data_IF_435704360585
#
_entry.id   IF_435704360585
#
_cell.length_a   1.000
_cell.length_b   1.000
_cell.length_c   1.000
_cell.angle_alpha   90.00
_cell.angle_beta   90.00
_cell.angle_gamma   90.00
#
_symmetry.space_group_name_H-M   'P 1'
#
loop_
_entity.id
_entity.type
_entity.pdbx_description
1 polymer ?
#
# COMPACT_ATOMS: atom_id res chain seq x y z
N UNK A 1 -2.03 28.69 4.50
CA UNK A 1 -2.37 27.88 3.47
C UNK A 1 -2.94 26.71 3.32
N UNK A 2 -3.99 25.81 3.33
CA UNK A 2 -4.00 24.63 4.06
C UNK A 2 -3.65 23.31 2.61
N UNK A 3 -3.02 22.41 2.94
CA UNK A 3 -2.38 21.42 2.20
C UNK A 3 -3.85 20.97 1.68
N UNK A 4 -3.82 20.25 -0.27
CA UNK A 4 -5.21 20.31 -0.46
C UNK A 4 -4.98 18.32 0.04
N UNK A 5 -5.95 17.66 0.25
CA UNK A 5 -6.18 16.23 0.60
C UNK A 5 -5.28 15.62 -0.81
N UNK A 6 -5.03 15.71 -1.37
CA UNK A 6 -4.54 14.95 -2.72
C UNK A 6 -2.97 14.85 -2.10
N UNK A 7 -2.68 16.14 -1.93
CA UNK A 7 -1.02 15.98 -1.67
C UNK A 7 -0.47 15.15 0.04
N UNK A 8 -1.80 15.24 0.80
CA UNK A 8 -1.70 14.37 1.94
C UNK A 8 -2.01 12.62 1.63
N UNK A 9 -2.60 12.61 1.10
CA UNK A 9 -3.03 11.18 0.72
C UNK A 9 -1.32 10.91 0.12
N UNK A 10 -1.07 11.37 -0.85
CA UNK A 10 0.20 11.24 -1.45
C UNK A 10 1.51 10.83 -0.69
N UNK A 11 1.20 12.08 0.30
CA UNK A 11 2.62 11.24 0.98
C UNK A 11 2.07 10.67 1.97
N UNK A 12 1.05 9.70 2.32
CA UNK A 12 1.02 8.96 3.23
C UNK A 12 1.04 7.60 2.39
N UNK A 13 0.79 7.66 0.85
CA UNK A 13 1.06 6.68 0.40
C UNK A 13 2.14 6.08 0.58
N UNK A 14 3.27 7.35 0.10
CA UNK A 14 5.12 7.24 0.33
C UNK A 14 5.35 6.80 1.89
N UNK A 15 4.81 7.23 2.71
CA UNK A 15 4.70 6.95 3.71
C UNK A 15 4.40 5.20 4.28
N UNK A 16 3.43 5.04 3.85
CA UNK A 16 3.05 3.42 3.56
C UNK A 16 3.40 2.64 3.28
N UNK A 17 4.65 3.17 1.51
CA UNK A 17 5.54 2.48 1.00
C UNK A 17 6.81 2.30 1.38
N UNK A 18 7.48 3.05 2.38
CA UNK A 18 8.32 3.42 3.04
C UNK A 18 8.36 2.50 3.72
N UNK A 19 7.08 2.31 5.11
CA UNK A 19 7.51 1.51 6.16
C UNK A 19 7.02 -0.09 5.69
N UNK A 20 6.39 -0.48 4.56
CA UNK A 20 6.33 -1.45 3.94
C UNK A 20 7.98 -2.26 3.74
N UNK A 21 8.02 -1.02 3.27
CA UNK A 21 10.29 -1.24 2.91
C UNK A 21 11.03 -1.83 3.85
N UNK A 22 10.51 -1.04 5.08
CA UNK A 22 11.35 -0.73 5.97
C UNK A 22 11.13 -2.22 7.36
N UNK A 23 9.72 -2.62 7.39
CA UNK A 23 9.39 -3.38 7.64
C UNK A 23 8.85 -2.86 9.54
N UNK A 24 8.28 -1.54 8.89
CA UNK A 24 7.89 -0.68 10.51
C UNK A 24 6.31 -1.23 10.79
N UNK A 25 6.42 -2.08 11.10
CA UNK A 25 5.19 -2.12 12.30
C UNK A 25 4.07 -1.17 12.56
N UNK A 26 5.09 -0.39 13.13
CA UNK A 26 4.20 0.30 14.39
C UNK A 26 3.53 1.69 13.33
N UNK A 27 4.29 1.67 12.47
CA UNK A 27 3.89 3.01 11.27
C UNK A 27 2.47 2.42 10.35
N UNK A 28 2.81 0.71 9.88
CA UNK A 28 2.01 0.15 9.56
C UNK A 28 0.52 0.02 10.13
N UNK A 29 0.64 -0.41 11.54
CA UNK A 29 -0.74 -0.32 12.43
C UNK A 29 -1.54 1.18 12.35
N UNK A 30 -0.50 1.92 12.53
CA UNK A 30 -1.26 3.32 12.09
C UNK A 30 -1.90 3.58 11.04
N UNK A 31 -1.30 3.43 9.97
CA UNK A 31 -2.02 3.87 8.42
C UNK A 31 -3.02 2.76 8.34
N UNK A 32 -3.22 1.26 8.70
CA UNK A 32 -4.59 0.43 8.42
C UNK A 32 -5.41 0.81 9.20
N UNK A 33 -6.38 0.90 8.59
CA UNK A 33 -7.78 0.86 9.27
C UNK A 33 -8.15 -0.84 9.69
N UNK A 34 -8.90 -1.00 11.22
CA UNK A 34 -8.93 -2.04 11.51
C UNK A 34 -10.27 -2.93 10.58
N UNK A 35 -10.55 -2.52 9.28
CA UNK A 35 -11.68 -3.40 8.11
C UNK A 35 -10.22 -3.50 7.12
N UNK A 36 -9.09 -3.35 7.42
CA UNK A 36 -7.86 -3.63 5.88
C UNK A 36 -8.23 -4.71 5.24
N UNK A 37 -7.92 -4.60 4.13
CA UNK A 37 -7.89 -5.86 3.65
C UNK A 37 -6.82 -5.74 1.89
N UNK A 38 -6.43 -6.77 1.70
CA UNK A 38 -5.63 -6.47 0.46
C UNK A 38 -6.56 -8.10 -0.23
N UNK A 39 -6.23 -7.57 -1.80
CA UNK A 39 -6.65 -8.47 -2.93
C UNK A 39 -6.13 -8.48 -4.19
N UNK A 40 -6.08 -9.46 -5.04
CA UNK A 40 -5.49 -9.45 -6.16
C UNK A 40 -3.88 -9.69 -6.29
N UNK A 41 -3.57 -10.15 -5.77
CA UNK A 41 -2.13 -10.84 -5.32
C UNK A 41 -2.23 -12.31 -5.82
N UNK A 42 -1.98 -12.50 -7.13
CA UNK A 42 -2.33 -14.34 -7.51
C UNK A 42 -1.92 -15.06 -6.45
N UNK A 43 -0.80 -15.08 -5.68
CA UNK A 43 -0.16 -15.89 -4.92
C UNK A 43 -0.92 -16.07 -3.53
N UNK A 44 -1.50 -14.85 -2.77
CA UNK A 44 -1.97 -14.31 -1.45
C UNK A 44 -3.48 -14.30 -1.59
N UNK A 45 -4.62 -14.02 -2.75
CA UNK A 45 -5.60 -13.85 -2.58
C UNK A 45 -6.09 -12.75 -1.97
N UNK A 46 -7.01 -13.00 -1.35
CA UNK A 46 -7.41 -12.28 -0.33
C UNK A 46 -7.09 -11.83 1.02
N UNK A 47 -6.71 -10.99 1.91
CA UNK A 47 -5.57 -11.23 3.10
C UNK A 47 -6.23 -10.48 3.79
N UNK A 48 -6.80 -10.42 5.28
CA UNK A 48 -7.14 -9.31 5.97
C UNK A 48 -5.98 -8.94 6.67
N UNK A 49 -6.45 -7.98 7.67
CA UNK A 49 -5.17 -6.97 7.98
C UNK A 49 -3.69 -7.65 8.77
N UNK A 50 -4.51 -8.73 9.68
CA UNK A 50 -3.27 -9.16 10.98
C UNK A 50 -2.11 -10.07 9.76
N UNK A 51 -3.06 -10.54 9.13
CA UNK A 51 -2.24 -11.63 8.39
C UNK A 51 -1.07 -10.47 7.48
N UNK A 52 -1.89 -10.00 6.63
CA UNK A 52 -0.96 -8.52 5.91
C UNK A 52 0.00 -7.79 6.58
N UNK A 53 -0.34 -7.64 7.61
CA UNK A 53 0.75 -7.34 8.57
C UNK A 53 2.10 -8.22 8.88
N UNK A 54 1.46 -9.56 9.20
CA UNK A 54 2.50 -10.68 9.55
C UNK A 54 3.43 -10.48 8.29
N UNK A 55 2.49 -10.73 7.09
CA UNK A 55 3.59 -11.05 5.99
C UNK A 55 4.32 -9.81 5.77
N UNK A 56 3.50 -8.55 5.52
CA UNK A 56 5.07 -7.83 5.36
C UNK A 56 5.68 -7.19 6.25
N UNK A 57 5.84 -7.90 7.85
CA UNK A 57 7.06 -7.08 8.53
C UNK A 57 7.68 -8.89 8.83
N UNK A 58 7.27 -9.98 9.15
CA UNK A 58 8.12 -11.10 8.73
C UNK A 58 8.29 -12.07 7.48
N UNK A 59 7.40 -11.64 6.09
CA UNK A 59 7.36 -12.42 5.47
C UNK A 59 7.92 -12.13 4.03
N UNK A 60 8.14 -10.71 3.81
CA UNK A 60 8.77 -9.83 3.02
C UNK A 60 10.31 -9.49 3.02
N UNK A 61 11.52 -10.04 1.71
CA UNK A 61 12.40 -9.43 1.85
C UNK A 61 12.48 -8.58 0.80
N UNK A 62 13.21 -7.34 0.69
CA UNK A 62 13.23 -6.76 -0.44
C UNK A 62 14.43 -6.18 -0.67
N UNK A 63 15.18 -6.38 -2.35
CA UNK A 63 16.27 -6.30 -2.20
C UNK A 63 16.50 -4.70 -2.93
N UNK A 64 15.10 -4.36 -3.49
CA UNK A 64 14.92 -3.02 -3.52
C UNK A 64 13.65 -2.85 -3.72
N UNK A 65 13.57 -1.43 -3.79
CA UNK A 65 11.81 -1.03 -3.96
C UNK A 65 11.85 0.36 -4.41
N UNK A 66 11.38 0.77 -5.38
CA UNK A 66 11.28 1.80 -5.70
C UNK A 66 9.70 1.97 -6.32
N UNK A 67 9.56 3.30 -5.60
CA UNK A 67 8.12 4.06 -5.59
C UNK A 67 7.84 4.69 -6.89
N UNK A 68 7.48 5.12 -7.90
CA UNK A 68 7.61 5.60 -9.20
C UNK A 68 6.60 6.79 -9.58
N UNK A 69 5.23 6.12 -9.53
CA UNK A 69 4.15 7.15 -9.92
C UNK A 69 3.24 7.13 -8.74
N UNK A 70 2.34 8.03 -8.92
CA UNK A 70 0.91 7.85 -8.12
C UNK A 70 0.26 9.40 -8.68
N UNK A 71 -0.99 8.76 -8.66
CA UNK A 71 -2.32 9.10 -8.61
C UNK A 71 -2.99 9.10 -7.70
N UNK A 72 -3.64 10.32 -8.02
CA UNK A 72 -4.97 10.58 -6.63
C UNK A 72 -6.31 10.94 -6.82
N UNK A 73 -7.29 10.53 -6.35
CA UNK A 73 -8.85 11.40 -6.59
C UNK A 73 -9.46 11.15 -5.39
N UNK A 74 -9.43 12.23 -5.01
CA UNK A 74 -10.13 12.47 -3.83
C UNK A 74 -11.90 12.74 -3.42
N UNK A 75 -13.01 11.93 -3.00
CA UNK A 75 -14.07 12.69 -3.05
C UNK A 75 -14.59 12.27 -1.67
N UNK A 76 -14.91 13.46 -1.24
CA UNK A 76 -14.99 13.69 0.18
C UNK A 76 -14.11 12.95 1.09
N UNK A 77 -15.09 11.72 1.80
CA UNK A 77 -14.02 11.52 3.16
C UNK A 77 -13.32 10.05 2.31
N UNK A 78 -13.69 9.94 1.18
CA UNK A 78 -13.23 9.08 0.11
C UNK A 78 -11.44 8.79 -0.57
N UNK A 79 -10.62 9.00 -0.48
CA UNK A 79 -9.22 9.21 -1.42
C UNK A 79 -8.70 7.40 -1.89
N UNK A 80 -8.79 7.80 -3.47
CA UNK A 80 -8.11 6.55 -4.09
C UNK A 80 -6.98 6.95 -4.41
N UNK A 81 -5.94 6.26 -4.60
CA UNK A 81 -4.47 6.29 -4.88
C UNK A 81 -4.26 5.07 -5.97
N UNK A 82 -4.10 5.38 -6.89
CA UNK A 82 -2.73 4.49 -8.00
C UNK A 82 -1.90 4.75 -7.54
N UNK A 83 -0.84 3.73 -7.72
CA UNK A 83 0.70 3.64 -7.71
C UNK A 83 1.17 2.44 -8.60
N UNK A 84 2.61 2.71 -8.52
CA UNK A 84 3.46 1.88 -9.54
C UNK A 84 5.25 1.94 -8.68
N UNK A 85 4.77 0.81 -8.56
CA UNK A 85 6.19 0.15 -7.47
C UNK A 85 6.86 -1.04 -8.33
N UNK A 86 8.51 -0.32 -8.11
CA UNK A 86 9.34 -1.83 -8.73
C UNK A 86 9.67 -2.07 -7.81
N UNK A 87 9.62 -3.47 -7.35
CA UNK A 87 10.65 -4.03 -6.64
C UNK A 87 11.13 -5.50 -6.81
N UNK A 88 12.10 -5.68 -6.13
CA UNK A 88 12.75 -6.72 -6.10
C UNK A 88 12.90 -7.72 -5.00
N UNK A 89 12.58 -8.84 -4.87
CA UNK A 89 12.69 -9.22 -3.41
C UNK A 89 11.27 -10.68 -3.09
N UNK A 90 11.65 -10.97 -2.40
CA UNK A 90 10.13 -12.62 -1.75
C UNK A 90 9.62 -12.29 -0.92
N UNK A 91 8.27 -13.10 -1.25
CA UNK A 91 7.14 -12.70 -0.33
C UNK A 91 7.31 -14.41 0.06
N UNK A 92 7.10 -14.96 1.25
CA UNK A 92 6.81 -15.86 1.72
C UNK A 92 7.90 -17.07 1.22
N UNK A 93 9.09 -16.66 0.76
CA UNK A 93 10.26 -17.36 -0.08
C UNK A 93 9.78 -17.26 -1.36
N UNK A 94 8.77 -16.63 -1.91
CA UNK A 94 8.56 -16.93 -3.66
C UNK A 94 8.65 -15.11 -4.37
N UNK A 95 9.63 -15.33 -5.40
CA UNK A 95 10.17 -14.08 -6.13
C UNK A 95 8.88 -13.80 -6.36
N UNK A 96 8.91 -12.37 -6.24
CA UNK A 96 7.64 -11.52 -6.21
C UNK A 96 8.11 -10.10 -7.14
N UNK A 97 9.27 -10.04 -7.53
CA UNK A 97 10.06 -8.95 -8.70
C UNK A 97 9.39 -8.40 -9.53
N UNK A 98 9.47 -7.36 -9.64
CA UNK A 98 9.14 -6.66 -11.11
C UNK A 98 8.27 -5.45 -11.00
N UNK A 99 7.40 -4.97 -12.01
CA UNK A 99 6.45 -3.94 -11.79
C UNK A 99 4.58 -4.05 -10.86
N UNK A 100 4.51 -3.43 -10.17
CA UNK A 100 3.43 -3.54 -9.52
C UNK A 100 2.72 -2.57 -9.60
N UNK A 101 1.08 -2.38 -10.44
CA UNK A 101 0.51 -1.37 -9.72
C UNK A 101 -0.44 -1.83 -8.73
N UNK A 102 -0.53 -0.91 -7.61
CA UNK A 102 -1.45 -0.84 -6.23
C UNK A 102 -2.58 0.57 -7.01
N UNK A 103 -3.47 -0.10 -5.97
CA UNK A 103 -5.24 0.88 -5.79
C UNK A 103 -5.31 0.44 -4.65
N UNK A 104 -5.39 1.77 -4.14
CA UNK A 104 -5.53 1.93 -2.50
C UNK A 104 -6.70 2.89 -1.88
N UNK A 105 -7.64 2.77 -1.49
CA UNK A 105 -8.70 2.76 -1.17
C UNK A 105 -8.22 3.75 0.76
N UNK A 106 -8.29 4.97 0.59
CA UNK A 106 -8.24 5.61 2.06
C UNK A 106 -9.38 5.91 2.65
N UNK A 107 -9.93 5.85 3.27
CA UNK A 107 -10.84 6.90 4.14
C UNK A 107 -10.48 7.81 5.36
N UNK A 108 -11.33 9.08 5.47
CA UNK A 108 -11.14 9.66 6.65
C UNK A 108 -12.02 9.61 7.70
N UNK A 109 -11.93 9.08 8.76
CA UNK A 109 -12.71 9.26 10.03
C UNK A 109 -12.05 10.11 11.04
N UNK A 110 -12.86 10.51 11.82
CA UNK A 110 -12.48 11.78 12.71
C UNK A 110 -11.36 12.62 12.43
N UNK A 111 -10.61 13.00 11.05
CA UNK A 111 -9.97 13.92 10.56
C UNK A 111 -9.24 12.97 10.10
N UNK A 112 -8.69 12.02 10.20
CA UNK A 112 -7.45 10.89 10.08
C UNK A 112 -7.33 9.77 9.11
N UNK A 113 -6.88 9.80 7.99
CA UNK A 113 -6.95 9.33 7.09
C UNK A 113 -6.12 7.85 7.27
N UNK A 114 -7.09 6.34 6.90
CA UNK A 114 -6.95 5.37 7.19
C UNK A 114 -6.92 4.39 5.59
N UNK A 115 -5.80 3.86 5.10
CA UNK A 115 -5.98 2.96 4.02
C UNK A 115 -6.84 1.77 4.70
N UNK A 116 -8.16 0.92 3.73
CA UNK A 116 -9.24 0.17 4.09
C UNK A 116 -8.74 -0.73 3.39
N UNK A 117 -8.47 -0.66 2.01
CA UNK A 117 -8.42 -1.69 0.79
C UNK A 117 -7.10 -1.17 -0.15
N UNK A 118 -6.28 -2.70 -0.27
CA UNK A 118 -5.16 -2.34 -1.11
C UNK A 118 -5.45 -3.47 -2.53
N UNK A 119 -5.36 -3.45 -3.44
CA UNK A 119 -5.45 -4.00 -4.68
C UNK A 119 -3.91 -3.86 -5.13
N UNK A 120 -3.40 -4.88 -5.67
CA UNK A 120 -1.81 -5.14 -5.71
C UNK A 120 -2.37 -6.14 -7.52
N UNK A 121 -1.70 -5.65 -8.16
CA UNK A 121 -1.70 -6.23 -10.17
C UNK A 121 0.23 -6.09 -10.69
N UNK A 122 0.24 -7.36 -11.18
CA UNK A 122 1.46 -7.15 -11.95
C UNK A 122 0.98 -5.69 -12.90
N UNK A 123 2.17 -5.15 -13.34
CA UNK A 123 1.88 -3.98 -13.89
C UNK A 123 2.89 -4.63 -15.08
N UNK A 124 2.99 -4.22 -16.51
CA UNK A 124 2.92 -4.77 -18.00
C UNK A 124 2.91 -3.43 -18.73
N UNK A 125 4.14 -2.81 -19.11
CA UNK A 125 3.85 -1.31 -19.86
C UNK A 125 3.32 -1.77 -21.60
N UNK A 126 3.01 -1.75 -22.14
CA UNK A 126 2.15 -2.17 -23.57
C UNK A 126 3.55 -1.80 -24.59
#
# INVERSE_FOLDING_TARGET
MTRGDQEMLIDLERHLQDAVRRHDRRSLEDLLSEEFRTTGSPHLGTVDRDRWLELVTEGIEWDSFEFRSAKCMVLGDVGVVASVVNRRGTVAGRDTSGEFATVDTWLRREGRWQIVNRVVLPFEPE
#
